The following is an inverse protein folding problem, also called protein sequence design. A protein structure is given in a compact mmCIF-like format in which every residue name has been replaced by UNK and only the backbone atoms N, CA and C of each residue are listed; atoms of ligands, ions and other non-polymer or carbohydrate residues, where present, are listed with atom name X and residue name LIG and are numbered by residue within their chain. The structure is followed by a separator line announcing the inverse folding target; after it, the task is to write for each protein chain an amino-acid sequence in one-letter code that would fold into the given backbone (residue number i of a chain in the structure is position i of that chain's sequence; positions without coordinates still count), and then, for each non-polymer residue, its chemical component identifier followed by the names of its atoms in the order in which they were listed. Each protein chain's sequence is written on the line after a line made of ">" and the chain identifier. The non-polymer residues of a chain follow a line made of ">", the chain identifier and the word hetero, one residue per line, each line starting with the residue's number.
data_IF_213267917432
#
_entry.id   IF_213267917432
#
_cell.length_a   1.000
_cell.length_b   1.000
_cell.length_c   1.000
_cell.angle_alpha   90.00
_cell.angle_beta   90.00
_cell.angle_gamma   90.00
#
_symmetry.space_group_name_H-M   'P 1'
#
loop_
_entity.id
_entity.type
_entity.pdbx_description
1 polymer ?
#
# COMPACT_ATOMS: atom_id res chain seq x y z
N UNK A 1 -36.98 46.73 -5.37
CA UNK A 1 -37.33 47.18 -4.35
C UNK A 1 -35.43 46.68 -3.30
N UNK A 2 -35.44 48.15 -2.73
CA UNK A 2 -34.32 48.74 -2.03
C UNK A 2 -33.60 48.19 -1.10
N UNK A 3 -32.83 48.28 -0.91
CA UNK A 3 -31.37 47.74 0.52
C UNK A 3 -32.26 47.98 1.82
N UNK A 4 -32.34 49.07 1.92
CA UNK A 4 -33.28 49.28 3.27
C UNK A 4 -34.83 49.04 3.37
N UNK A 5 -35.81 48.24 2.89
CA UNK A 5 -36.81 47.47 2.66
C UNK A 5 -36.34 46.55 3.45
N UNK A 6 -35.55 45.50 3.52
CA UNK A 6 -35.05 44.53 3.69
C UNK A 6 -34.37 44.37 5.60
N UNK A 7 -34.07 45.96 5.85
CA UNK A 7 -33.39 45.94 7.34
C UNK A 7 -34.34 45.98 8.31
N UNK A 8 -36.01 46.60 8.06
CA UNK A 8 -36.33 46.62 8.85
C UNK A 8 -37.42 45.38 9.40
N UNK A 9 -37.05 44.47 8.79
CA UNK A 9 -38.22 43.33 8.79
C UNK A 9 -37.49 42.62 9.82
N UNK A 10 -36.25 42.83 10.34
CA UNK A 10 -35.38 41.81 11.28
C UNK A 10 -35.66 41.83 12.69
N UNK A 11 -36.12 43.11 13.38
CA UNK A 11 -36.00 43.31 14.49
C UNK A 11 -37.02 43.35 15.23
N UNK A 12 -38.32 42.11 15.26
CA UNK A 12 -39.52 41.79 15.76
C UNK A 12 -39.22 40.07 15.90
N UNK A 13 -38.48 39.31 16.89
CA UNK A 13 -39.09 38.56 17.33
C UNK A 13 -37.50 38.12 18.80
N UNK A 14 -38.57 38.15 19.91
CA UNK A 14 -37.91 38.20 21.41
C UNK A 14 -37.63 36.65 21.82
N UNK A 15 -36.29 36.22 22.31
CA UNK A 15 -36.36 35.00 23.00
C UNK A 15 -37.04 33.83 23.65
N UNK A 16 -37.81 33.24 22.86
CA UNK A 16 -38.04 31.94 24.06
C UNK A 16 -36.59 30.84 24.28
N UNK A 17 -36.83 30.58 25.07
CA UNK A 17 -35.59 29.42 25.65
C UNK A 17 -36.29 28.37 25.56
N UNK A 18 -35.50 27.47 24.40
CA UNK A 18 -36.01 25.88 23.70
C UNK A 18 -34.24 25.34 23.92
N UNK A 19 -34.65 24.29 24.57
CA UNK A 19 -33.70 23.20 24.92
C UNK A 19 -33.18 22.66 23.49
N UNK A 20 -31.67 22.82 22.91
CA UNK A 20 -31.07 22.77 21.37
C UNK A 20 -31.51 21.42 21.00
N UNK A 21 -32.05 21.12 20.08
CA UNK A 21 -32.26 19.74 19.18
C UNK A 21 -30.88 19.48 18.36
N UNK A 22 -30.43 18.30 19.19
CA UNK A 22 -29.36 17.53 18.54
C UNK A 22 -29.69 17.45 16.96
N UNK A 23 -27.71 17.73 15.98
CA UNK A 23 -28.36 17.40 14.57
C UNK A 23 -28.69 16.24 13.96
N UNK A 24 -28.99 15.86 13.53
CA UNK A 24 -29.49 14.46 12.68
C UNK A 24 -28.91 14.30 11.24
N UNK A 25 -27.83 13.96 10.78
CA UNK A 25 -26.92 14.18 9.49
C UNK A 25 -27.79 12.55 8.85
N UNK A 26 -28.12 11.88 7.82
CA UNK A 26 -28.32 10.91 6.69
C UNK A 26 -27.24 10.73 5.58
N UNK A 27 -26.14 9.69 5.58
CA UNK A 27 -25.39 9.23 4.91
C UNK A 27 -26.54 8.33 3.85
N UNK A 28 -26.34 8.47 2.70
CA UNK A 28 -26.72 7.00 1.84
C UNK A 28 -26.03 5.56 2.32
N UNK A 29 -26.83 5.00 3.47
CA UNK A 29 -26.19 3.91 4.28
C UNK A 29 -27.16 4.00 5.69
N UNK A 30 -28.12 5.10 5.75
CA UNK A 30 -29.20 4.91 6.97
C UNK A 30 -28.48 4.83 8.91
N UNK A 31 -27.35 5.13 8.60
CA UNK A 31 -26.63 5.40 10.06
C UNK A 31 -26.52 6.87 10.29
N UNK A 32 -27.27 6.82 11.00
CA UNK A 32 -27.29 8.40 11.70
C UNK A 32 -26.06 8.60 12.72
N UNK A 33 -25.15 9.36 12.87
CA UNK A 33 -24.48 9.60 13.96
C UNK A 33 -24.65 10.43 14.60
N UNK A 34 -25.01 10.62 15.66
CA UNK A 34 -25.13 11.77 16.57
C UNK A 34 -24.39 11.57 17.19
N UNK A 35 -22.75 12.61 17.56
CA UNK A 35 -22.35 13.36 18.19
C UNK A 35 -22.46 13.92 19.44
N UNK A 36 -22.58 13.36 20.54
CA UNK A 36 -23.71 13.92 21.78
C UNK A 36 -22.78 15.09 22.17
N UNK A 37 -21.43 14.71 22.20
CA UNK A 37 -20.13 15.99 22.49
C UNK A 37 -19.63 17.11 21.15
N UNK A 38 -21.05 17.03 20.15
CA UNK A 38 -20.00 17.94 18.80
C UNK A 38 -20.24 19.29 19.16
N UNK A 39 -21.26 19.77 19.85
CA UNK A 39 -21.28 21.28 20.34
C UNK A 39 -19.66 21.65 21.38
N UNK A 40 -19.59 20.86 22.31
CA UNK A 40 -18.44 20.63 23.13
C UNK A 40 -17.30 20.81 22.28
N UNK A 41 -17.13 19.66 21.39
CA UNK A 41 -15.73 19.84 20.67
C UNK A 41 -15.18 20.79 20.07
N UNK A 42 -16.57 21.25 19.26
CA UNK A 42 -16.27 22.45 18.23
C UNK A 42 -15.98 24.09 19.24
N UNK A 43 -16.23 24.04 20.45
CA UNK A 43 -16.66 25.22 21.59
C UNK A 43 -14.50 24.80 21.95
N UNK A 44 -14.17 24.23 22.44
CA UNK A 44 -13.02 23.80 22.96
C UNK A 44 -11.92 23.64 22.15
N UNK A 45 -12.02 23.41 20.38
CA UNK A 45 -11.57 22.97 19.78
C UNK A 45 -11.30 24.56 18.98
N UNK A 46 -12.15 25.77 18.70
CA UNK A 46 -11.98 27.04 18.58
C UNK A 46 -10.86 27.86 19.99
N UNK A 47 -11.77 27.48 21.13
CA UNK A 47 -10.36 28.06 22.01
C UNK A 47 -9.02 27.80 22.08
N UNK A 48 -8.66 26.31 22.24
CA UNK A 48 -7.46 25.88 22.18
C UNK A 48 -6.56 26.57 20.39
N UNK A 49 -7.37 26.65 19.37
CA UNK A 49 -6.89 27.61 18.48
C UNK A 49 -6.25 28.79 18.67
N UNK A 50 -7.14 29.83 19.43
CA UNK A 50 -6.94 30.76 19.81
C UNK A 50 -5.78 30.90 21.14
N UNK A 51 -5.87 29.94 21.67
CA UNK A 51 -4.87 29.99 22.53
C UNK A 51 -3.23 29.09 22.13
N UNK A 52 -3.21 28.22 21.04
CA UNK A 52 -2.09 28.16 20.01
C UNK A 52 -1.40 29.11 19.64
N UNK A 53 -2.62 30.10 18.66
CA UNK A 53 -2.03 31.38 18.26
C UNK A 53 -1.58 31.98 18.73
N UNK A 54 -2.29 32.86 20.11
CA UNK A 54 -1.69 33.63 20.51
C UNK A 54 -0.46 33.31 21.48
N UNK A 55 -0.08 32.26 21.70
CA UNK A 55 1.47 31.11 22.25
C UNK A 55 2.40 31.42 21.33
N UNK A 56 2.10 31.08 19.81
CA UNK A 56 2.93 31.28 18.76
C UNK A 56 3.71 32.66 18.35
N UNK A 57 2.51 33.36 18.68
CA UNK A 57 2.81 34.71 17.92
C UNK A 57 3.81 35.34 19.54
N UNK A 58 3.53 35.09 20.45
CA UNK A 58 4.49 35.35 22.13
C UNK A 58 5.68 34.63 22.49
N UNK A 59 6.05 33.51 21.70
CA UNK A 59 7.45 32.77 21.83
C UNK A 59 8.45 32.94 20.17
N UNK A 60 8.16 33.50 19.54
CA UNK A 60 8.23 34.12 18.41
C UNK A 60 8.86 33.24 17.17
N UNK A 61 7.90 32.42 16.38
CA UNK A 61 8.30 32.00 15.89
C UNK A 61 8.87 30.38 15.42
N UNK A 62 9.94 30.58 15.97
CA UNK A 62 10.83 28.92 16.06
C UNK A 62 10.93 28.06 16.53
N UNK A 63 9.89 28.23 17.97
CA UNK A 63 9.96 26.94 18.61
C UNK A 63 8.15 26.60 18.24
N UNK A 64 8.04 26.02 18.29
CA UNK A 64 6.40 25.06 18.12
C UNK A 64 5.44 24.92 19.94
N UNK A 65 4.52 25.31 19.39
CA UNK A 65 4.14 24.90 21.30
C UNK A 65 3.78 23.20 21.44
N UNK A 66 4.48 23.20 22.21
CA UNK A 66 5.03 21.92 22.86
C UNK A 66 3.71 20.43 22.66
N UNK A 67 3.99 19.44 22.54
CA UNK A 67 2.50 18.24 22.88
C UNK A 67 1.88 18.76 24.28
N UNK A 68 2.87 18.70 24.84
CA UNK A 68 2.20 18.65 26.87
C UNK A 68 1.60 19.84 27.12
N UNK A 69 1.86 21.30 26.50
CA UNK A 69 0.97 22.44 26.99
C UNK A 69 -0.52 22.24 26.67
N UNK A 70 -0.32 21.78 24.85
CA UNK A 70 -2.11 21.26 24.11
C UNK A 70 -2.40 20.60 24.79
N UNK A 71 -2.11 19.38 25.03
CA UNK A 71 -2.73 18.13 25.96
C UNK A 71 -3.77 18.69 27.70
N UNK A 72 -2.48 19.89 28.26
CA UNK A 72 -2.70 20.19 29.22
C UNK A 72 -4.17 21.12 28.97
N UNK A 73 -3.83 22.22 28.40
CA UNK A 73 -4.74 23.02 27.87
C UNK A 73 -5.93 22.34 28.02
N UNK A 74 -6.01 21.20 26.61
CA UNK A 74 -7.29 20.85 26.33
C UNK A 74 -8.07 20.02 27.72
N UNK A 75 -7.36 19.61 28.58
CA UNK A 75 -7.59 19.23 29.69
C UNK A 75 -8.39 19.81 30.62
N UNK A 76 -7.58 21.03 31.03
CA UNK A 76 -8.26 22.43 31.53
C UNK A 76 -9.66 23.07 30.87
N UNK A 77 -9.62 22.58 29.74
CA UNK A 77 -11.01 23.34 29.06
C UNK A 77 -12.14 22.27 28.52
N UNK A 78 -11.48 21.51 28.95
CA UNK A 78 -12.66 19.64 29.07
C UNK A 78 -13.04 19.82 30.60
N UNK A 79 -12.43 20.08 31.26
CA UNK A 79 -12.84 20.71 32.82
C UNK A 79 -13.99 21.48 33.24
N UNK A 80 -13.50 22.71 32.63
CA UNK A 80 -14.19 23.69 32.68
C UNK A 80 -15.57 23.72 31.90
N UNK A 81 -15.53 23.29 30.63
CA UNK A 81 -16.84 23.06 30.08
C UNK A 81 -17.43 21.78 30.14
N UNK A 82 -17.02 20.41 30.99
CA UNK A 82 -17.48 18.99 30.59
C UNK A 82 -17.74 18.44 32.57
N UNK A 83 -17.90 19.42 33.36
CA UNK A 83 -17.98 18.81 34.53
C UNK A 83 -19.17 17.65 34.80
N UNK A 84 -19.91 17.35 33.85
CA UNK A 84 -20.81 16.26 34.02
C UNK A 84 -20.37 15.28 33.38
N UNK A 85 -19.46 15.37 32.64
CA UNK A 85 -18.96 13.98 31.57
C UNK A 85 -18.52 13.44 32.56
N UNK A 86 -18.67 11.40 32.08
CA UNK A 86 -17.92 10.32 33.05
C UNK A 86 -16.48 10.50 32.87
N UNK A 87 -15.84 10.15 33.41
CA UNK A 87 -14.55 10.24 33.46
C UNK A 87 -13.67 9.11 32.44
N UNK A 88 -14.20 8.86 31.73
CA UNK A 88 -14.19 7.66 30.69
C UNK A 88 -14.56 8.19 29.51
N UNK A 89 -15.07 9.39 29.37
CA UNK A 89 -15.76 9.53 28.02
C UNK A 89 -15.03 11.07 27.89
N UNK A 90 -14.06 11.82 29.02
CA UNK A 90 -13.70 12.41 29.28
C UNK A 90 -12.37 12.31 28.61
N UNK A 91 -11.76 11.10 28.95
CA UNK A 91 -10.15 10.65 28.70
C UNK A 91 -10.73 10.43 26.74
N UNK A 92 -11.65 10.03 26.37
CA UNK A 92 -12.11 10.01 24.99
C UNK A 92 -12.23 10.94 24.15
N UNK A 93 -12.83 11.98 24.52
CA UNK A 93 -13.24 13.92 24.67
C UNK A 93 -11.90 14.26 24.05
N UNK A 94 -10.85 14.11 25.24
CA UNK A 94 -9.65 14.94 25.27
C UNK A 94 -8.57 14.51 23.94
N UNK A 95 -8.90 13.21 23.99
CA UNK A 95 -7.95 12.50 22.78
C UNK A 95 -8.49 12.74 21.17
N UNK A 96 -9.88 12.95 21.29
CA UNK A 96 -10.46 13.17 20.33
C UNK A 96 -10.13 14.55 19.83
N UNK A 97 -10.44 15.63 20.85
CA UNK A 97 -10.18 17.16 19.76
C UNK A 97 -8.35 16.97 20.21
N UNK A 98 -7.37 16.72 20.99
CA UNK A 98 -6.17 16.21 20.68
C UNK A 98 -5.99 15.54 18.91
N UNK A 99 -6.39 15.24 18.88
CA UNK A 99 -5.80 14.55 17.41
C UNK A 99 -6.93 14.81 16.43
N UNK A 100 -7.85 15.83 16.87
CA UNK A 100 -8.39 16.49 15.61
C UNK A 100 -7.78 18.44 15.89
N UNK A 101 -7.02 18.64 16.80
CA UNK A 101 -5.92 19.73 16.60
C UNK A 101 -4.67 19.23 16.27
N UNK A 102 -4.12 18.14 16.41
CA UNK A 102 -2.52 17.83 16.55
C UNK A 102 -2.46 16.67 15.22
N UNK A 103 -2.68 15.70 15.78
CA UNK A 103 -3.05 14.41 14.56
C UNK A 103 -3.80 14.73 13.47
N UNK A 104 -4.32 13.29 12.50
CA UNK A 104 -5.10 13.18 11.88
C UNK A 104 -6.45 13.21 11.79
N UNK A 105 -7.15 13.73 12.82
CA UNK A 105 -8.42 13.79 13.39
C UNK A 105 -9.07 12.23 13.70
N UNK A 106 -10.10 12.15 12.70
CA UNK A 106 -11.01 11.02 12.51
C UNK A 106 -10.36 9.77 12.52
N UNK A 107 -9.39 10.10 11.98
CA UNK A 107 -8.50 8.68 11.09
C UNK A 107 -7.41 8.35 11.95
N UNK A 108 -7.12 8.60 13.39
CA UNK A 108 -6.02 8.30 13.91
C UNK A 108 -6.05 6.84 14.96
N UNK A 109 -7.99 6.39 15.34
CA UNK A 109 -7.77 5.11 15.79
C UNK A 109 -7.84 4.67 15.09
N UNK A 110 -8.20 4.75 13.50
CA UNK A 110 -8.14 3.67 12.08
C UNK A 110 -6.34 3.49 11.60
N UNK A 111 -5.69 4.59 11.67
CA UNK A 111 -4.64 4.14 11.81
C UNK A 111 -3.48 3.67 13.19
N UNK A 112 -3.85 3.28 13.83
CA UNK A 112 -3.51 2.63 15.11
C UNK A 112 -3.75 1.80 14.83
N UNK A 113 -4.83 1.02 14.89
CA UNK A 113 -6.12 -0.58 14.63
C UNK A 113 -4.79 -1.56 13.77
N UNK A 114 -3.88 -2.43 14.16
CA UNK A 114 -3.43 -3.24 13.41
C UNK A 114 -4.20 -4.04 12.63
N UNK A 115 -5.43 -4.75 12.75
CA UNK A 115 -6.02 -5.30 11.75
C UNK A 115 -6.70 -4.51 10.90
N UNK A 116 -6.33 -3.15 10.35
CA UNK A 116 -6.88 -2.56 9.38
C UNK A 116 -5.67 -2.63 8.60
N UNK A 117 -5.98 -2.58 7.21
CA UNK A 117 -5.18 -2.64 6.16
C UNK A 117 -5.48 -1.57 5.09
N UNK A 118 -6.58 -1.32 4.90
CA UNK A 118 -7.23 0.12 3.94
C UNK A 118 -7.96 0.43 4.39
N UNK A 119 -8.17 2.07 4.16
CA UNK A 119 -8.85 2.77 4.49
C UNK A 119 -9.34 3.97 3.70
N UNK A 120 -10.58 3.72 3.73
CA UNK A 120 -11.38 4.66 2.23
C UNK A 120 -12.43 5.74 2.66
N UNK A 121 -11.85 6.54 1.93
CA UNK A 121 -12.52 8.24 2.47
C UNK A 121 -13.71 7.99 1.63
N UNK A 122 -14.82 8.22 1.19
CA UNK A 122 -15.45 8.44 0.04
C UNK A 122 -16.69 9.87 0.40
N UNK A 123 -15.82 10.46 1.02
CA UNK A 123 -16.35 12.02 1.67
C UNK A 123 -16.53 11.60 3.40
N UNK A 124 -17.22 12.65 3.59
CA UNK A 124 -17.19 13.18 5.33
C UNK A 124 -18.16 12.25 5.81
N UNK A 125 -19.24 11.42 5.96
CA UNK A 125 -19.88 10.50 6.26
C UNK A 125 -20.09 8.88 5.82
N UNK A 126 -18.69 8.99 4.95
CA UNK A 126 -18.24 7.33 4.29
C UNK A 126 -16.95 7.22 4.40
N UNK A 127 -16.90 6.24 5.71
CA UNK A 127 -15.20 5.85 5.84
C UNK A 127 -15.70 4.41 5.41
N UNK A 128 -14.60 3.40 4.61
CA UNK A 128 -14.41 2.35 4.62
C UNK A 128 -13.55 1.81 5.57
N UNK A 129 -13.22 0.50 5.51
CA UNK A 129 -12.26 -0.05 6.39
C UNK A 129 -11.61 -1.26 5.87
N UNK A 130 -10.69 -1.80 5.29
CA UNK A 130 -10.66 -2.91 5.42
C UNK A 130 -9.82 -3.67 6.35
N UNK A 131 -10.63 -4.87 6.59
CA UNK A 131 -10.15 -6.22 7.80
C UNK A 131 -10.08 -7.56 7.55
N UNK A 132 -8.91 -7.98 7.59
CA UNK A 132 -8.80 -9.68 7.38
C UNK A 132 -9.09 -9.17 5.69
N UNK A 133 -9.05 -8.56 4.67
CA UNK A 133 -9.41 -8.97 3.13
C UNK A 133 -10.73 -8.69 3.00
N UNK A 134 -11.58 -8.09 3.74
CA UNK A 134 -12.88 -7.66 4.04
C UNK A 134 -13.22 -6.31 4.18
N UNK A 135 -14.00 -5.84 3.21
CA UNK A 135 -14.59 -4.65 3.33
C UNK A 135 -15.26 -4.34 4.13
N UNK A 136 -15.19 -3.07 4.72
CA UNK A 136 -16.88 -2.90 6.05
C UNK A 136 -16.43 -0.97 6.13
N UNK A 137 -18.15 -1.14 6.07
CA UNK A 137 -18.39 0.20 6.96
C UNK A 137 -17.88 0.97 8.13
N UNK A 138 -17.47 1.61 8.28
CA UNK A 138 -16.58 1.99 9.97
C UNK A 138 -17.70 2.87 10.53
N UNK A 139 -17.54 3.12 11.16
CA UNK A 139 -18.46 3.88 12.49
C UNK A 139 -17.51 5.45 12.58
N UNK A 140 -16.82 5.79 11.97
CA UNK A 140 -16.12 6.56 11.75
C UNK A 140 -16.50 7.95 10.78
N UNK A 141 -16.61 9.09 11.36
CA UNK A 141 -17.28 10.21 10.14
C UNK A 141 -16.16 11.68 10.69
N UNK A 142 -16.51 12.13 9.72
CA UNK A 142 -15.66 14.17 9.57
C UNK A 142 -17.32 14.29 9.81
N UNK A 143 -17.12 15.60 10.25
CA UNK A 143 -17.76 16.58 10.43
C UNK A 143 -18.56 17.25 9.28
N UNK A 144 -17.54 17.64 8.16
CA UNK A 144 -18.17 18.09 6.81
C UNK A 144 -16.89 18.13 6.21
N UNK A 145 -16.75 18.89 4.95
CA UNK A 145 -15.94 18.50 3.38
C UNK A 145 -15.00 19.50 4.16
N UNK A 146 -15.28 20.34 5.07
CA UNK A 146 -13.83 21.64 5.18
C UNK A 146 -13.14 21.14 6.31
N UNK A 147 -13.60 20.11 6.98
CA UNK A 147 -13.15 19.53 8.20
C UNK A 147 -11.87 18.10 7.83
N UNK A 148 -13.17 17.65 6.36
CA UNK A 148 -12.11 16.59 5.68
C UNK A 148 -10.87 17.33 5.23
N UNK A 149 -11.08 17.96 4.38
CA UNK A 149 -10.33 19.24 3.59
C UNK A 149 -9.13 19.48 4.47
N UNK A 150 -9.28 20.16 5.59
CA UNK A 150 -8.24 20.58 6.47
C UNK A 150 -7.30 19.40 6.99
N UNK A 151 -8.22 18.63 7.35
CA UNK A 151 -7.28 16.43 8.06
C UNK A 151 -6.24 16.34 6.61
N UNK A 152 -6.84 16.45 5.29
CA UNK A 152 -6.37 16.50 4.03
C UNK A 152 -5.17 17.12 4.15
N UNK A 153 -5.08 19.01 4.25
CA UNK A 153 -4.33 19.76 4.18
C UNK A 153 -3.35 19.50 5.15
N UNK A 154 -3.45 18.80 6.28
CA UNK A 154 -2.17 18.70 7.14
C UNK A 154 -1.63 17.47 7.11
N UNK A 155 -2.38 16.57 6.32
CA UNK A 155 -1.51 15.32 6.03
C UNK A 155 -0.17 15.69 4.91
N UNK A 156 -1.10 16.09 4.08
CA UNK A 156 -0.51 16.61 2.85
C UNK A 156 0.69 17.43 3.09
N UNK A 157 0.40 18.84 3.69
CA UNK A 157 1.25 19.61 4.06
C UNK A 157 2.65 18.97 5.11
N UNK A 158 2.77 18.08 5.55
CA UNK A 158 3.57 16.93 6.44
C UNK A 158 4.96 16.05 5.85
N UNK A 159 4.28 15.62 4.56
CA UNK A 159 4.97 15.19 3.57
C UNK A 159 5.70 16.03 2.47
N UNK A 160 5.23 17.45 3.00
CA UNK A 160 5.82 18.31 1.55
C UNK A 160 5.50 18.40 0.19
N UNK A 161 3.78 17.74 0.32
CA UNK A 161 2.97 18.21 -0.84
C UNK A 161 2.05 19.14 -1.04
N UNK A 162 1.67 18.93 -1.67
CA UNK A 162 0.55 20.16 -1.75
C UNK A 162 -0.96 19.49 -2.11
N UNK A 163 -2.20 20.21 -2.31
CA UNK A 163 -3.34 19.65 -2.80
C UNK A 163 -4.61 21.09 -2.65
N UNK A 164 -4.73 21.39 -3.88
CA UNK A 164 -5.41 22.64 -3.98
C UNK A 164 -6.26 22.43 -5.31
N UNK A 165 -6.99 23.43 -6.08
CA UNK A 165 -7.53 23.87 -7.10
C UNK A 165 -6.97 23.28 -8.34
N UNK A 166 -5.82 23.67 -8.11
CA UNK A 166 -4.63 23.80 -9.50
C UNK A 166 -3.47 22.44 -9.48
N UNK A 167 -4.12 21.39 -8.55
CA UNK A 167 -3.30 20.00 -8.53
C UNK A 167 -4.52 19.82 -7.48
N UNK A 168 -5.61 19.46 -8.30
CA UNK A 168 -6.72 18.26 -7.01
C UNK A 168 -6.12 17.26 -6.79
N UNK A 169 -4.99 16.21 -7.28
CA UNK A 169 -5.00 15.03 -6.83
C UNK A 169 -3.18 14.97 -6.58
N UNK A 170 -3.16 14.40 -5.53
CA UNK A 170 -2.30 14.00 -4.33
C UNK A 170 -1.93 12.34 -4.27
N UNK A 171 -0.88 12.01 -4.40
CA UNK A 171 0.05 10.91 -4.19
C UNK A 171 1.16 11.28 -2.86
N UNK A 172 0.81 10.46 -1.61
CA UNK A 172 2.76 10.95 -1.15
C UNK A 172 2.60 9.39 0.21
N UNK A 173 3.54 9.42 1.16
CA UNK A 173 3.94 8.80 1.77
C UNK A 173 4.01 8.80 2.83
N UNK A 174 3.27 8.65 4.54
CA UNK A 174 2.66 9.09 5.27
C UNK A 174 4.05 8.90 6.47
N UNK A 175 4.74 9.24 7.18
CA UNK A 175 5.43 9.50 8.68
C UNK A 175 5.71 8.06 8.87
N UNK A 176 4.56 6.96 8.72
CA UNK A 176 4.47 5.63 9.21
C UNK A 176 5.20 4.83 8.79
N UNK A 177 5.40 5.20 7.23
CA UNK A 177 5.30 4.74 6.06
C UNK A 177 4.04 3.99 5.04
N UNK A 178 2.57 4.39 5.53
CA UNK A 178 1.58 4.47 4.95
C UNK A 178 1.53 5.29 3.57
N UNK A 179 0.71 4.49 2.75
CA UNK A 179 0.80 5.66 1.43
C UNK A 179 -0.93 5.97 1.46
N UNK A 180 -0.81 7.33 0.63
CA UNK A 180 -2.22 7.96 0.78
C UNK A 180 -2.45 8.70 -0.76
N UNK A 181 -3.70 8.30 -1.14
CA UNK A 181 -3.64 9.20 -2.70
C UNK A 181 -5.00 9.80 -2.16
N UNK A 182 -5.17 11.15 -2.80
CA UNK A 182 -6.39 11.82 -2.38
C UNK A 182 -6.69 12.41 -3.67
N UNK A 183 -8.02 12.99 -4.10
CA UNK A 183 -8.94 13.79 -4.68
C UNK A 183 -9.80 14.37 -4.62
N UNK A 184 -10.02 15.70 -4.46
CA UNK A 184 -10.60 17.02 -4.29
C UNK A 184 -11.53 17.04 -5.08
N UNK A 185 -12.45 18.17 -5.15
CA UNK A 185 -13.29 18.99 -5.72
C UNK A 185 -12.13 19.94 -6.63
N UNK A 186 -12.69 20.24 -8.30
CA UNK A 186 -14.00 19.61 -8.57
C UNK A 186 -13.84 18.46 -9.63
N UNK A 187 -12.79 17.87 -9.57
CA UNK A 187 -12.58 16.25 -9.75
C UNK A 187 -13.77 14.84 -8.90
N UNK A 188 -13.90 15.30 -6.89
CA UNK A 188 -14.22 14.51 -6.81
C UNK A 188 -15.86 15.02 -6.46
N UNK A 189 -16.74 15.18 -7.23
CA UNK A 189 -17.98 15.64 -7.48
C UNK A 189 -18.43 15.56 -6.02
N UNK A 190 -18.46 14.43 -5.51
CA UNK A 190 -19.44 14.22 -3.83
C UNK A 190 -18.35 14.50 -2.68
N UNK A 191 -17.20 15.36 -2.74
CA UNK A 191 -16.31 15.89 -2.06
C UNK A 191 -15.23 14.77 -2.16
N UNK A 192 -14.10 15.55 -1.36
CA UNK A 192 -12.75 15.09 -0.92
C UNK A 192 -12.62 13.50 -0.63
N UNK A 193 -11.97 13.03 -1.35
CA UNK A 193 -11.97 11.03 -1.52
C UNK A 193 -10.00 11.50 -0.90
N UNK A 194 -10.17 9.92 -0.23
CA UNK A 194 -8.99 9.98 0.44
C UNK A 194 -8.84 8.23 0.44
N UNK A 195 -7.75 7.87 -0.19
CA UNK A 195 -7.27 5.91 0.20
C UNK A 195 -6.28 5.97 0.84
N UNK A 196 -6.21 5.34 1.75
CA UNK A 196 -4.65 5.31 3.12
C UNK A 196 -4.78 3.68 2.98
N UNK A 197 -3.56 3.27 2.30
CA UNK A 197 -3.21 1.82 2.02
C UNK A 197 -2.10 1.46 3.50
N UNK A 198 -2.17 0.86 4.18
CA UNK A 198 -1.26 1.16 5.72
C UNK A 198 0.53 0.52 5.64
N UNK A 199 1.48 0.78 5.87
CA UNK A 199 2.28 -0.08 5.77
C UNK A 199 2.53 -0.98 6.78
N UNK A 200 2.57 -2.57 6.34
CA UNK A 200 2.56 -3.38 7.12
C UNK A 200 3.74 -3.70 8.12
N UNK A 201 3.90 -3.57 9.54
CA UNK A 201 5.20 -3.28 10.46
C UNK A 201 5.86 -4.46 10.74
N UNK A 202 5.18 -5.57 10.41
CA UNK A 202 4.94 -6.72 10.21
C UNK A 202 5.26 -7.90 9.36
N UNK A 203 6.15 -8.04 8.37
CA UNK A 203 6.01 -8.33 7.00
C UNK A 203 5.83 -10.25 7.30
N UNK A 204 4.84 -10.23 6.72
CA UNK A 204 4.67 -11.94 6.56
C UNK A 204 5.85 -12.93 6.22
N UNK A 205 5.97 -14.05 7.11
CA UNK A 205 7.25 -15.20 7.01
C UNK A 205 6.29 -16.26 5.93
N UNK A 206 7.62 -17.12 5.42
CA UNK A 206 6.91 -18.68 5.04
C UNK A 206 6.88 -19.11 6.07
N UNK A 207 6.57 -19.35 7.17
CA UNK A 207 5.79 -20.23 8.08
C UNK A 207 4.44 -19.62 7.87
N UNK A 208 4.01 -18.19 8.12
CA UNK A 208 3.08 -17.32 7.72
C UNK A 208 2.32 -17.97 6.57
N UNK A 209 2.54 -18.02 4.95
CA UNK A 209 2.52 -17.97 3.67
C UNK A 209 2.02 -19.53 3.73
N UNK A 210 2.57 -20.68 4.42
CA UNK A 210 2.53 -22.03 4.54
C UNK A 210 0.96 -22.49 5.45
N UNK A 211 1.04 -21.42 6.50
CA UNK A 211 -0.07 -21.37 7.84
C UNK A 211 -1.31 -21.45 7.13
N UNK A 212 -1.39 -20.25 5.94
CA UNK A 212 -2.43 -19.52 5.25
C UNK A 212 -2.84 -20.12 4.29
N UNK A 213 -1.98 -21.41 4.26
CA UNK A 213 -2.45 -22.45 2.96
C UNK A 213 -1.68 -21.81 1.42
N UNK A 214 -1.05 -20.67 1.20
CA UNK A 214 -0.86 -19.71 -0.03
C UNK A 214 0.32 -20.67 -0.91
N UNK A 215 1.12 -21.45 0.00
CA UNK A 215 1.53 -22.60 -0.46
C UNK A 215 1.95 -23.98 -0.09
N UNK A 216 2.23 -25.00 -0.04
CA UNK A 216 3.23 -26.33 0.41
C UNK A 216 4.55 -25.82 0.87
N UNK A 217 4.61 -26.54 2.13
CA UNK A 217 6.03 -26.53 2.53
C UNK A 217 6.83 -27.43 1.77
N UNK A 218 6.68 -28.39 0.93
CA UNK A 218 7.34 -29.08 0.00
C UNK A 218 7.56 -27.73 -1.42
N UNK A 219 6.90 -26.90 -2.09
CA UNK A 219 6.67 -25.74 -2.83
C UNK A 219 7.76 -24.85 -2.43
N UNK A 220 7.85 -24.62 -0.99
CA UNK A 220 8.38 -23.58 -0.37
C UNK A 220 9.66 -23.99 -0.08
N UNK A 221 10.23 -24.59 0.19
CA UNK A 221 11.30 -25.26 0.19
C UNK A 221 12.14 -25.51 -1.47
N UNK A 222 11.16 -25.81 -2.23
CA UNK A 222 11.96 -25.44 -3.81
C UNK A 222 12.14 -24.42 -3.74
N UNK A 223 11.58 -23.14 -3.93
CA UNK A 223 11.11 -22.02 -4.02
C UNK A 223 12.67 -21.11 -3.28
N UNK A 224 12.82 -21.59 -1.62
CA UNK A 224 13.83 -21.10 -1.45
C UNK A 224 15.57 -22.09 -1.78
N UNK A 225 14.95 -23.07 -2.30
CA UNK A 225 16.76 -23.37 -2.94
C UNK A 225 17.09 -22.66 -3.82
N UNK A 226 16.10 -22.48 -5.31
CA UNK A 226 15.68 -21.72 -6.48
C UNK A 226 16.60 -19.80 -6.09
N UNK A 227 15.72 -19.64 -4.76
CA UNK A 227 16.55 -17.71 -4.38
C UNK A 227 17.92 -18.49 -4.39
N UNK A 228 18.53 -19.20 -3.33
CA UNK A 228 19.79 -19.60 -2.72
C UNK A 228 20.66 -20.24 -3.97
N UNK A 229 20.05 -20.55 -5.06
CA UNK A 229 20.87 -21.60 -6.19
C UNK A 229 20.76 -19.96 -7.35
N UNK A 230 20.57 -19.14 -7.19
CA UNK A 230 20.51 -17.50 -7.95
C UNK A 230 19.62 -17.60 -9.09
N UNK A 231 18.45 -18.64 -9.16
CA UNK A 231 17.80 -18.51 -10.07
C UNK A 231 17.12 -17.29 -10.33
N UNK A 232 16.68 -16.78 -11.75
CA UNK A 232 15.79 -15.37 -11.85
C UNK A 232 14.91 -15.80 -11.70
N UNK A 233 13.77 -14.79 -10.28
CA UNK A 233 12.35 -15.43 -10.62
C UNK A 233 11.36 -14.09 -10.67
N UNK A 234 10.46 -14.42 -11.36
CA UNK A 234 9.36 -13.30 -11.50
C UNK A 234 8.05 -14.14 -11.10
N UNK A 235 7.68 -12.69 -9.84
CA UNK A 235 6.21 -13.25 -8.84
C UNK A 235 4.98 -12.52 -10.32
N UNK A 236 4.47 -13.12 -10.71
CA UNK A 236 2.92 -12.82 -11.68
C UNK A 236 1.37 -13.00 -10.56
N UNK A 237 0.93 -11.76 -10.63
CA UNK A 237 -0.51 -11.90 -10.28
C UNK A 237 -0.98 -10.80 -10.59
N UNK A 238 -2.88 -11.02 -10.33
CA UNK A 238 -3.67 -9.68 -10.68
C UNK A 238 -3.58 -9.00 -9.15
N UNK A 239 -4.04 -7.54 -9.65
CA UNK A 239 -4.24 -6.67 -8.13
C UNK A 239 -4.87 -7.83 -6.80
N UNK A 240 -4.23 -7.29 -5.56
CA UNK A 240 -3.90 -8.00 -4.91
C UNK A 240 -3.99 -9.28 -4.48
N UNK A 241 -3.73 -9.82 -5.08
CA UNK A 241 -2.64 -11.40 -5.39
C UNK A 241 -1.87 -11.47 -4.12
N UNK A 242 -1.01 -10.88 -3.91
CA UNK A 242 0.23 -11.09 -2.62
C UNK A 242 1.46 -11.20 -3.06
N UNK A 243 1.92 -10.35 -4.62
CA UNK A 243 3.08 -10.44 -5.14
C UNK A 243 4.05 -10.16 -4.37
N UNK A 244 4.01 -8.42 -3.95
CA UNK A 244 4.94 -8.20 -3.36
C UNK A 244 4.91 -8.89 -1.71
N UNK A 245 4.37 -9.48 -1.20
CA UNK A 245 4.16 -10.21 -0.04
C UNK A 245 5.16 -11.29 -0.46
N UNK A 246 5.03 -12.17 -1.23
CA UNK A 246 5.58 -13.45 -1.86
C UNK A 246 7.11 -13.12 -2.23
N UNK A 247 7.19 -12.00 -3.21
CA UNK A 247 8.85 -11.40 -3.18
C UNK A 247 9.62 -11.13 -2.04
N UNK A 248 8.93 -10.75 -1.10
CA UNK A 248 9.62 -10.12 0.31
C UNK A 248 9.97 -11.38 1.23
N UNK A 249 9.39 -12.12 1.14
CA UNK A 249 9.78 -13.54 1.74
C UNK A 249 10.69 -14.14 0.64
N UNK A 250 10.44 -14.34 -0.73
CA UNK A 250 11.32 -15.56 -1.02
C UNK A 250 13.00 -14.51 -1.58
N UNK A 251 12.77 -13.11 -1.13
CA UNK A 251 13.75 -12.20 -0.93
C UNK A 251 14.69 -12.46 0.20
N UNK A 252 13.72 -12.49 1.50
CA UNK A 252 14.51 -13.13 2.63
C UNK A 252 15.28 -14.26 2.80
N UNK A 253 15.18 -15.47 1.63
CA UNK A 253 16.12 -15.97 1.78
C UNK A 253 17.88 -16.10 0.61
N UNK A 254 17.41 -14.63 0.45
CA UNK A 254 18.70 -14.04 -0.01
C UNK A 254 19.85 -14.52 1.06
N UNK A 255 21.15 -15.14 1.22
CA UNK A 255 22.25 -15.30 1.45
C UNK A 255 22.74 -13.57 2.13
N UNK A 256 23.20 -13.73 3.74
CA UNK A 256 23.38 -12.46 4.42
C UNK A 256 24.80 -11.80 3.81
N UNK A 257 25.67 -12.86 3.22
CA UNK A 257 26.71 -12.53 2.54
C UNK A 257 26.87 -11.44 0.68
N UNK A 258 25.84 -11.24 0.40
CA UNK A 258 25.15 -11.09 -1.00
C UNK A 258 24.97 -9.47 -0.77
N UNK A 259 25.45 -8.21 -1.81
CA UNK A 259 24.26 -7.27 -1.63
C UNK A 259 23.67 -7.22 -2.09
N UNK A 260 22.60 -6.31 -1.90
CA UNK A 260 20.91 -6.56 -2.62
C UNK A 260 20.34 -5.33 -2.44
N UNK A 261 20.37 -4.90 -3.65
CA UNK A 261 19.59 -3.02 -4.10
C UNK A 261 18.22 -3.85 -4.47
N UNK A 262 17.20 -3.00 -4.01
CA UNK A 262 15.90 -3.22 -4.07
C UNK A 262 15.28 -1.36 -4.59
N UNK A 263 14.40 -1.42 -5.40
CA UNK A 263 13.90 -0.84 -6.19
C UNK A 263 12.51 -0.83 -6.74
N UNK A 264 11.95 0.19 -6.28
CA UNK A 264 10.40 -0.01 -5.53
C UNK A 264 9.94 1.69 -6.27
N UNK A 265 8.38 1.94 -6.78
CA UNK A 265 7.77 3.08 -6.70
C UNK A 265 7.78 3.85 -5.00
N UNK A 266 7.47 2.58 -4.01
CA UNK A 266 7.50 3.09 -2.92
C UNK A 266 8.00 1.89 -1.91
N UNK A 267 8.89 1.97 -1.05
CA UNK A 267 9.29 0.92 -0.42
C UNK A 267 8.54 -0.05 0.08
N UNK A 268 7.84 -1.02 -0.35
CA UNK A 268 7.18 -2.40 0.76
C UNK A 268 7.94 -3.41 1.24
N UNK A 269 8.95 -3.17 0.13
CA UNK A 269 10.31 -4.73 0.58
C UNK A 269 10.82 -4.20 1.60
N UNK A 270 11.04 -5.42 2.96
CA UNK A 270 11.35 -5.07 4.70
C UNK A 270 12.30 -6.49 4.35
N UNK A 271 13.77 -6.38 4.11
CA UNK A 271 14.72 -7.57 4.41
C UNK A 271 15.32 -6.87 5.48
N UNK A 272 15.54 -8.40 6.17
CA UNK A 272 16.34 -8.41 7.43
C UNK A 272 18.00 -8.38 7.33
N UNK A 273 18.56 -8.97 6.22
CA UNK A 273 19.82 -9.03 5.75
C UNK A 273 20.76 -7.50 5.97
N UNK A 274 21.77 -7.66 6.79
CA UNK A 274 22.89 -6.48 6.95
C UNK A 274 22.73 -5.69 5.89
N UNK A 275 23.49 -6.34 4.26
CA UNK A 275 23.82 -5.40 2.82
C UNK A 275 22.84 -4.93 2.10
N UNK A 276 22.12 -4.34 2.68
CA UNK A 276 20.48 -3.56 1.67
C UNK A 276 20.98 -2.42 1.27
N UNK A 277 20.60 -1.76 0.18
CA UNK A 277 20.21 -0.86 -0.50
C UNK A 277 18.92 -0.48 -0.91
N UNK A 278 18.39 0.53 -0.49
CA UNK A 278 16.87 0.62 -0.96
C UNK A 278 16.11 2.00 -1.35
N UNK A 279 16.39 1.76 -2.68
CA UNK A 279 15.67 2.59 -3.68
C UNK A 279 14.28 2.76 -3.90
N UNK A 280 14.04 4.15 -4.19
CA UNK A 280 12.78 4.26 -4.31
C UNK A 280 12.75 5.38 -5.18
N UNK A 281 11.66 5.13 -6.41
CA UNK A 281 11.41 6.25 -7.62
C UNK A 281 10.64 7.59 -7.02
N UNK A 282 11.22 8.55 -7.29
CA UNK A 282 10.98 9.88 -7.30
C UNK A 282 9.96 10.44 -8.26
N UNK A 283 8.27 10.43 -8.30
CA UNK A 283 7.32 11.14 -9.27
C UNK A 283 7.95 13.18 -9.25
N UNK A 284 7.73 13.23 -10.56
CA UNK A 284 8.08 14.76 -10.77
C UNK A 284 7.54 16.01 -9.43
N UNK A 285 7.84 17.14 -9.27
CA UNK A 285 7.42 18.30 -8.67
C UNK A 285 6.10 18.59 -9.39
N UNK A 286 5.39 19.91 -9.08
CA UNK A 286 4.36 20.46 -9.59
C UNK A 286 5.43 21.28 -10.74
N UNK A 287 6.27 21.14 -10.80
CA UNK A 287 6.90 21.87 -12.05
C UNK A 287 7.39 20.93 -13.03
N UNK A 288 6.72 19.67 -12.93
CA UNK A 288 6.92 18.44 -13.72
C UNK A 288 8.72 18.44 -13.82
N UNK A 289 9.44 18.46 -12.78
CA UNK A 289 10.85 18.68 -13.11
C UNK A 289 11.62 17.47 -11.84
N UNK A 290 12.34 17.22 -12.21
CA UNK A 290 13.09 16.35 -11.08
C UNK A 290 12.36 14.78 -10.60
N UNK A 291 12.11 14.58 -11.75
CA UNK A 291 11.25 13.01 -11.72
C UNK A 291 12.55 11.87 -12.11
N UNK A 292 12.51 10.59 -10.78
CA UNK A 292 13.03 9.81 -11.00
C UNK A 292 12.12 8.80 -10.90
N UNK A 293 12.49 7.59 -12.26
CA UNK A 293 11.78 6.50 -12.69
C UNK A 293 12.93 5.44 -12.41
N UNK A 294 11.82 4.09 -11.80
CA UNK A 294 12.52 2.96 -11.61
C UNK A 294 13.36 2.61 -12.50
N UNK A 295 13.08 2.99 -13.77
CA UNK A 295 14.37 2.66 -15.05
C UNK A 295 16.06 3.38 -14.45
N UNK A 296 15.92 4.68 -14.28
CA UNK A 296 16.68 5.39 -13.77
C UNK A 296 17.82 4.74 -12.70
N UNK A 297 16.97 4.45 -11.88
CA UNK A 297 17.44 3.41 -10.92
C UNK A 297 18.49 2.59 -10.81
N UNK A 298 17.26 1.15 -11.66
CA UNK A 298 17.93 0.03 -12.71
C UNK A 298 19.63 0.05 -12.82
N UNK A 299 19.18 1.27 -13.80
CA UNK A 299 20.41 1.42 -14.44
C UNK A 299 21.90 2.37 -13.63
N UNK A 300 21.30 3.23 -12.84
CA UNK A 300 22.46 3.46 -11.39
C UNK A 300 22.69 2.12 -10.67
N UNK A 301 21.77 1.49 -10.09
CA UNK A 301 22.26 0.17 -9.26
C UNK A 301 23.14 -0.68 -10.11
N UNK A 302 23.33 -1.06 -11.76
CA UNK A 302 24.31 -1.29 -11.76
C UNK A 302 25.87 -0.78 -11.76
N UNK A 303 25.77 0.46 -11.36
CA UNK A 303 27.19 0.89 -10.86
C UNK A 303 27.44 0.88 -9.25
N UNK A 304 26.67 0.12 -8.78
CA UNK A 304 26.53 -0.32 -7.40
C UNK A 304 27.23 -1.33 -6.71
N UNK A 305 27.98 -2.07 -7.43
CA UNK A 305 28.31 -3.75 -7.28
C UNK A 305 27.32 -3.86 -6.98
N UNK A 306 25.93 -4.53 -7.27
CA UNK A 306 24.20 -5.48 -6.47
C UNK A 306 25.34 -7.32 -6.90
N UNK A 307 25.05 -7.93 -5.89
CA UNK A 307 24.99 -8.99 -6.34
C UNK A 307 23.79 -9.87 -6.43
N UNK A 308 22.55 -8.91 -6.21
CA UNK A 308 20.75 -9.33 -6.26
C UNK A 308 20.30 -7.78 -6.46
N UNK A 309 19.66 -7.51 -7.84
CA UNK A 309 18.65 -6.46 -8.19
C UNK A 309 16.83 -6.81 -7.65
N UNK A 310 16.44 -6.29 -6.78
CA UNK A 310 14.92 -6.38 -6.49
C UNK A 310 14.23 -5.67 -6.96
N UNK A 311 13.49 -5.41 -8.07
CA UNK A 311 12.06 -4.75 -8.71
C UNK A 311 11.33 -4.96 -8.11
N UNK A 312 10.92 -3.72 -7.39
CA UNK A 312 9.26 -4.10 -6.54
C UNK A 312 8.38 -4.58 -7.81
N UNK A 313 8.25 -3.79 -9.21
CA UNK A 313 7.09 -4.34 -9.58
C UNK A 313 8.01 -3.39 -11.29
N UNK A 314 7.59 -4.40 -12.16
CA UNK A 314 7.96 -3.82 -13.65
C UNK A 314 6.63 -3.82 -14.09
N UNK A 315 6.50 -2.35 -14.96
CA UNK A 315 5.16 -1.95 -15.50
C UNK A 315 5.31 -1.57 -16.85
N UNK A 316 6.93 -0.84 -17.02
CA UNK A 316 6.90 -0.63 -18.54
C UNK A 316 8.53 -0.55 -18.89
N UNK A 317 8.91 0.39 -19.67
CA UNK A 317 10.18 0.05 -20.00
C UNK A 317 11.55 -0.04 -19.64
N UNK A 318 11.70 -0.27 -18.17
CA UNK A 318 12.86 -0.61 -17.18
C UNK A 318 12.83 -2.37 -16.95
N UNK A 319 11.38 -2.98 -17.90
CA UNK A 319 11.81 -4.60 -17.92
C UNK A 319 12.82 -4.42 -18.75
N UNK A 320 12.93 -3.89 -19.91
CA UNK A 320 14.09 -4.07 -20.34
C UNK A 320 15.66 -3.86 -19.86
N UNK A 321 15.76 -2.72 -19.03
CA UNK A 321 17.07 -3.09 -18.22
C UNK A 321 17.12 -4.00 -17.28
N UNK A 322 16.14 -4.54 -16.25
CA UNK A 322 16.01 -5.54 -15.57
C UNK A 322 16.19 -6.56 -16.20
N UNK A 323 15.80 -7.57 -17.58
CA UNK A 323 16.07 -8.79 -17.90
C UNK A 323 18.07 -8.27 -18.76
N UNK A 324 18.16 -7.09 -18.91
CA UNK A 324 19.33 -7.13 -19.40
C UNK A 324 20.56 -7.16 -18.03
N UNK A 325 20.14 -6.86 -17.03
CA UNK A 325 20.66 -6.94 -15.39
C UNK A 325 20.64 -8.73 -15.21
N UNK A 326 19.60 -8.96 -15.46
CA UNK A 326 19.58 -11.13 -15.39
C UNK A 326 20.21 -11.49 -15.94
N UNK A 327 20.93 -11.04 -17.36
CA UNK A 327 21.65 -11.86 -18.24
C UNK A 327 23.17 -11.46 -18.02
N UNK A 328 23.41 -9.97 -17.48
CA UNK A 328 24.67 -9.82 -17.44
C UNK A 328 25.32 -9.83 -15.74
N UNK A 329 25.45 -10.70 -15.14
CA UNK A 329 25.85 -11.21 -14.18
C UNK A 329 25.32 -10.23 -13.15
N UNK A 330 24.11 -9.90 -12.89
CA UNK A 330 23.21 -10.05 -11.52
C UNK A 330 22.02 -10.89 -11.18
N UNK A 331 22.47 -12.42 -11.54
CA UNK A 331 21.84 -13.58 -11.61
C UNK A 331 21.04 -13.45 -10.52
N UNK A 332 20.17 -14.48 -9.97
CA UNK A 332 19.35 -14.50 -8.55
C UNK A 332 18.27 -12.96 -8.78
N UNK A 333 18.18 -12.34 -9.79
CA UNK A 333 17.49 -10.76 -9.28
C UNK A 333 16.09 -11.53 -9.27
N UNK A 334 15.01 -10.71 -8.59
CA UNK A 334 13.80 -11.40 -8.49
C UNK A 334 12.43 -9.68 -8.82
N UNK A 335 11.42 -10.17 -9.14
CA UNK A 335 10.78 -9.08 -9.55
C UNK A 335 9.61 -9.43 -9.33
N UNK A 336 8.13 -8.25 -9.44
CA UNK A 336 7.08 -9.14 -9.85
C UNK A 336 6.28 -7.93 -11.01
N UNK A 337 5.24 -8.56 -11.85
CA UNK A 337 4.36 -7.97 -12.75
C UNK A 337 3.32 -8.58 -12.88
N UNK A 338 2.19 -7.73 -13.08
CA UNK A 338 1.28 -7.84 -13.40
C UNK A 338 0.88 -8.79 -14.37
N UNK A 339 0.02 -10.34 -14.37
CA UNK A 339 -0.33 -11.08 -15.50
C UNK A 339 -1.63 -11.88 -15.18
N UNK A 340 -2.35 -12.66 -15.89
CA UNK A 340 -3.09 -13.32 -15.75
C UNK A 340 -2.86 -14.91 -15.19
N UNK A 341 -1.87 -15.13 -16.66
CA UNK A 341 -1.70 -16.26 -16.49
C UNK A 341 0.25 -16.57 -17.00
N UNK A 342 0.87 -17.35 -16.23
CA UNK A 342 2.33 -17.39 -17.21
C UNK A 342 2.65 -17.22 -18.19
N UNK A 343 1.74 -17.48 -19.20
CA UNK A 343 1.68 -17.73 -20.60
C UNK A 343 1.58 -16.13 -21.01
N UNK A 344 0.52 -15.67 -20.19
CA UNK A 344 0.18 -13.71 -20.68
C UNK A 344 1.58 -12.90 -20.65
N UNK A 345 1.79 -13.60 -19.05
CA UNK A 345 3.31 -12.71 -18.79
C UNK A 345 4.08 -12.71 -19.54
N UNK A 346 4.54 -13.47 -20.26
CA UNK A 346 5.29 -13.88 -21.57
C UNK A 346 5.09 -12.16 -23.00
N UNK A 347 3.91 -12.15 -23.58
CA UNK A 347 3.32 -11.43 -24.06
C UNK A 347 3.28 -9.96 -23.24
N UNK A 348 2.69 -9.68 -21.68
CA UNK A 348 3.58 -8.80 -20.69
C UNK A 348 4.66 -7.98 -21.31
N UNK A 349 5.53 -8.60 -20.88
CA UNK A 349 6.99 -8.02 -20.86
C UNK A 349 7.45 -8.20 -22.05
N UNK A 350 6.70 -8.72 -23.27
CA UNK A 350 7.70 -7.78 -24.41
C UNK A 350 6.57 -6.51 -24.67
N UNK A 351 5.52 -6.20 -24.51
CA UNK A 351 4.93 -4.91 -24.65
C UNK A 351 5.47 -4.18 -23.99
N UNK A 352 6.27 -4.94 -22.32
CA UNK A 352 6.54 -3.75 -21.61
C UNK A 352 8.01 -3.43 -22.33
N UNK A 353 9.05 -4.17 -22.77
CA UNK A 353 9.66 -3.91 -23.71
C UNK A 353 10.08 -2.74 -24.23
N UNK A 354 8.94 -2.71 -25.49
CA UNK A 354 8.94 -2.09 -26.49
C UNK A 354 8.13 -0.59 -25.51
N UNK A 355 7.93 -0.43 -24.63
CA UNK A 355 7.75 0.71 -24.06
C UNK A 355 8.70 1.98 -23.18
N UNK A 356 10.24 1.10 -23.99
CA UNK A 356 11.15 1.47 -23.46
C UNK A 356 11.89 2.62 -24.66
N UNK A 357 11.17 2.30 -25.60
CA UNK A 357 11.44 3.43 -26.92
C UNK A 357 12.22 2.53 -27.64
N UNK A 358 13.24 1.89 -27.58
CA UNK A 358 13.82 0.40 -28.08
C UNK A 358 13.12 0.03 -29.41
N UNK A 359 13.88 0.44 -31.07
CA UNK A 359 13.43 -0.58 -31.52
C UNK A 359 13.71 -2.02 -31.59
N UNK A 360 13.31 -2.53 -31.11
CA UNK A 360 13.73 -4.08 -30.37
C UNK A 360 13.43 -5.17 -31.56
N UNK A 361 13.57 -5.73 -31.73
CA UNK A 361 12.59 -7.21 -33.18
C UNK A 361 12.16 -7.91 -32.20
N UNK A 362 10.68 -8.21 -32.26
CA UNK A 362 10.05 -8.85 -31.16
C UNK A 362 11.02 -10.23 -30.80
N UNK A 363 11.33 -11.08 -31.70
CA UNK A 363 11.92 -12.14 -31.59
C UNK A 363 13.34 -11.89 -30.33
N UNK A 364 14.02 -10.69 -30.58
CA UNK A 364 15.10 -10.77 -29.82
C UNK A 364 14.72 -10.57 -28.52
N UNK A 365 13.12 -9.74 -27.77
CA UNK A 365 13.01 -9.04 -27.04
C UNK A 365 12.42 -10.94 -26.78
N UNK A 366 12.06 -12.00 -27.13
CA UNK A 366 11.76 -12.83 -26.75
C UNK A 366 12.74 -14.01 -26.28
N UNK A 367 14.10 -14.00 -26.79
CA UNK A 367 15.21 -14.66 -26.66
C UNK A 367 15.39 -13.61 -25.07
N UNK A 368 15.28 -12.75 -25.08
CA UNK A 368 16.01 -11.71 -23.81
C UNK A 368 15.27 -12.37 -22.53
N UNK A 369 14.02 -12.22 -22.74
CA UNK A 369 13.02 -12.89 -21.99
C UNK A 369 13.13 -14.51 -21.40
N UNK A 370 13.53 -15.46 -22.39
CA UNK A 370 14.05 -16.80 -22.27
C UNK A 370 15.17 -17.22 -21.84
N UNK A 371 15.76 -16.32 -21.89
CA UNK A 371 17.46 -16.57 -21.36
C UNK A 371 17.55 -15.77 -20.08
N UNK A 372 16.63 -14.67 -19.88
CA UNK A 372 17.19 -13.73 -18.23
C UNK A 372 16.21 -14.29 -17.14
N UNK A 373 15.01 -15.16 -17.19
CA UNK A 373 13.81 -16.29 -16.44
C UNK A 373 14.29 -17.16 -16.50
N UNK A 374 14.03 -17.72 -15.46
CA UNK A 374 14.08 -19.23 -15.30
C UNK A 374 12.97 -19.38 -14.39
N UNK A 375 11.84 -19.26 -13.59
CA UNK A 375 10.90 -19.29 -13.01
C UNK A 375 9.99 -18.05 -12.87
N UNK A 376 8.62 -18.35 -13.44
CA UNK A 376 7.55 -17.55 -13.09
C UNK A 376 6.74 -18.19 -12.45
N UNK A 377 6.54 -17.45 -11.13
CA UNK A 377 5.37 -18.11 -9.95
C UNK A 377 4.78 -17.25 -10.09
N UNK A 378 2.81 -17.90 -10.32
CA UNK A 378 1.87 -17.27 -10.57
C UNK A 378 1.04 -17.34 -9.27
N UNK A 379 0.57 -16.02 -9.00
CA UNK A 379 -0.08 -15.61 -7.68
C UNK A 379 -1.48 -15.35 -7.84
N UNK A 380 -2.65 -16.06 -7.38
CA UNK A 380 -3.95 -15.53 -7.45
C UNK A 380 -4.83 -15.01 -6.04
N UNK A 381 -5.62 -14.49 -6.06
CA UNK A 381 -6.49 -14.42 -4.86
C UNK A 381 -7.97 -15.19 -5.53
N UNK A 382 -8.05 -15.86 -4.64
CA UNK A 382 -9.35 -16.84 -4.64
C UNK A 382 -10.69 -16.30 -4.19
N UNK A 383 -11.52 -16.86 -4.85
CA UNK A 383 -13.13 -16.37 -4.63
C UNK A 383 -13.39 -16.25 -3.20
N UNK A 384 -12.96 -17.13 -1.91
CA UNK A 384 -12.98 -17.19 -0.62
C UNK A 384 -12.21 -15.77 -0.39
N UNK A 385 -11.86 -15.33 -1.07
CA UNK A 385 -10.25 -14.62 -0.64
C UNK A 385 -9.29 -14.55 -0.03
N UNK A 386 -8.75 -16.26 -0.31
CA UNK A 386 -7.34 -16.34 0.50
C UNK A 386 -7.16 -16.55 -1.12
N UNK A 387 -5.49 -16.54 -0.70
CA UNK A 387 -4.38 -16.00 -2.14
C UNK A 387 -3.64 -17.25 -2.07
N UNK A 388 -3.51 -17.92 -3.42
CA UNK A 388 -2.71 -19.34 -3.78
C UNK A 388 -1.76 -18.93 -4.57
N UNK A 389 -0.72 -19.77 -4.11
CA UNK A 389 0.57 -19.95 -6.03
C UNK A 389 -0.53 -20.90 -6.68
N UNK A 390 -1.15 -20.68 -7.70
CA UNK A 390 -1.52 -21.54 -8.56
C UNK A 390 -0.58 -22.09 -9.41
N UNK A 391 0.30 -21.82 -9.86
CA UNK A 391 1.57 -22.01 -10.79
C UNK A 391 3.15 -21.96 -10.23
N UNK A 392 3.90 -22.79 -10.37
CA UNK A 392 5.27 -22.48 -10.68
C UNK A 392 5.99 -23.70 -12.02
N UNK A 393 5.53 -22.02 -12.81
CA UNK A 393 6.07 -22.44 -13.98
C UNK A 393 7.60 -22.35 -14.48
N UNK A 394 8.62 -23.04 -15.22
CA UNK A 394 9.44 -22.84 -15.92
C UNK A 394 9.49 -22.21 -16.90
N UNK A 395 10.71 -21.54 -16.96
CA UNK A 395 11.20 -20.66 -18.58
C UNK A 395 11.89 -21.97 -19.32
N UNK A 396 11.77 -22.64 -20.07
CA UNK A 396 12.78 -23.50 -20.70
C UNK A 396 13.66 -23.05 -21.65
N UNK A 397 13.18 -21.96 -22.72
CA UNK A 397 13.76 -21.78 -23.37
C UNK A 397 12.85 -21.08 -24.64
N UNK A 398 13.40 -21.39 -26.10
CA UNK A 398 12.86 -20.77 -27.28
C UNK A 398 12.83 -22.09 -28.36
N UNK A 399 11.53 -22.51 -28.88
CA UNK A 399 11.46 -23.07 -30.03
C UNK A 399 10.86 -22.13 -31.19
N UNK A 400 11.49 -22.18 -32.46
CA UNK A 400 11.70 -20.56 -33.39
C UNK A 400 10.95 -19.85 -32.54
N UNK A 401 10.20 -19.17 -32.56
CA UNK A 401 9.80 -17.95 -32.47
C UNK A 401 8.91 -17.97 -30.93
N UNK A 402 8.75 -18.85 -30.14
CA UNK A 402 7.54 -19.37 -29.06
C UNK A 402 8.14 -19.55 -27.85
N UNK A 403 8.42 -18.63 -26.84
CA UNK A 403 8.72 -19.16 -25.53
C UNK A 403 8.07 -20.43 -24.83
N UNK A 404 8.95 -21.20 -24.64
CA UNK A 404 8.19 -22.46 -23.95
C UNK A 404 8.47 -22.71 -22.53
N UNK A 405 7.05 -23.45 -21.78
CA UNK A 405 6.70 -23.07 -20.51
C UNK A 405 6.60 -24.45 -20.27
N UNK A 406 7.21 -24.54 -18.66
CA UNK A 406 6.70 -26.02 -18.44
C UNK A 406 6.51 -25.70 -17.13
N UNK A 407 4.98 -26.42 -16.81
CA UNK A 407 4.39 -26.76 -15.37
C UNK A 407 5.35 -27.25 -14.25
N UNK A 408 5.72 -27.03 -13.20
CA UNK A 408 6.60 -27.83 -11.97
C UNK A 408 5.47 -28.51 -10.98
N UNK A 409 4.63 -27.04 -10.78
CA UNK A 409 3.57 -27.46 -9.48
C UNK A 409 2.41 -26.57 -10.38
N UNK A 410 1.15 -27.20 -9.93
CA UNK A 410 0.07 -26.06 -9.84
C UNK A 410 -1.15 -26.74 -8.99
N UNK A 411 -1.88 -25.81 -8.98
CA UNK A 411 -2.94 -25.69 -7.63
C UNK A 411 -4.21 -26.56 -8.33
N UNK A 412 -4.38 -27.86 -8.19
CA UNK A 412 -5.75 -27.57 -8.59
C UNK A 412 -7.30 -27.90 -7.49
N UNK A 413 -8.05 -27.06 -7.63
CA UNK A 413 -9.23 -26.61 -7.43
C UNK A 413 -10.45 -27.89 -7.18
N UNK A 414 -10.81 -28.13 -6.35
CA UNK A 414 -12.10 -29.50 -6.14
C UNK A 414 -13.33 -28.47 -5.59
N UNK A 415 -13.55 -27.08 -5.91
CA UNK A 415 -14.35 -26.52 -5.75
C UNK A 415 -14.39 -25.91 -3.90
N UNK A 416 -15.81 -25.44 -3.67
CA UNK A 416 -15.73 -24.71 -2.50
C UNK A 416 -16.81 -25.92 -1.23
N UNK A 417 -15.59 -26.18 -0.31
CA UNK A 417 -16.48 -26.54 0.86
C UNK A 417 -17.70 -26.33 1.84
N UNK A 418 -18.16 -27.00 1.98
CA UNK A 418 -19.76 -26.69 2.70
C UNK A 418 -19.91 -25.19 3.43
N UNK A 419 -18.48 -25.11 4.15
CA UNK A 419 -18.36 -23.17 4.43
C UNK A 419 -18.15 -22.48 3.89
N UNK A 420 -18.22 -22.56 2.20
CA UNK A 420 -17.81 -21.56 1.00
C UNK A 420 -16.31 -20.77 1.24
N UNK A 421 -15.41 -21.60 1.49
CA UNK A 421 -14.03 -21.93 1.66
C UNK A 421 -13.89 -23.03 0.33
N UNK A 422 -12.44 -22.86 -0.43
CA UNK A 422 -12.00 -23.44 -1.00
C UNK A 422 -10.77 -24.47 -1.26
N UNK A 423 -11.50 -25.90 -1.46
CA UNK A 423 -11.33 -26.97 -1.49
C UNK A 423 -10.25 -27.09 -2.63
N UNK A 424 -8.88 -27.55 -2.29
CA UNK A 424 -7.98 -28.17 -3.11
C UNK A 424 -6.77 -28.56 -2.90
N UNK A 425 -5.83 -29.02 -4.20
CA UNK A 425 -4.58 -29.73 -3.72
C UNK A 425 -2.86 -28.65 -4.37
N UNK A 426 -1.75 -28.35 -4.07
CA UNK A 426 -0.95 -28.55 -4.65
C UNK A 426 -0.76 -29.18 -5.62
N UNK A 427 -0.27 -29.84 -6.52
CA UNK A 427 0.72 -31.61 -6.94
C UNK A 427 1.46 -30.55 -7.80
N UNK A 428 2.45 -31.26 -7.81
CA UNK A 428 3.53 -31.66 -8.56
C UNK A 428 3.05 -32.33 -9.76
N UNK A 429 4.00 -31.67 -11.09
CA UNK A 429 3.88 -32.81 -12.51
C UNK A 429 4.72 -33.48 -12.51
N UNK A 430 5.93 -34.04 -11.51
CA UNK A 430 7.06 -34.96 -11.88
C UNK A 430 8.07 -34.73 -12.80
N UNK A 431 7.95 -33.40 -13.11
CA UNK A 431 8.96 -32.69 -13.77
C UNK A 431 10.26 -31.95 -12.75
N UNK A 432 11.26 -33.22 -13.82
CA UNK A 432 12.13 -31.65 -12.92
C UNK A 432 13.02 -30.89 -13.73
N UNK A 433 13.15 -29.62 -13.33
CA UNK A 433 13.69 -28.57 -14.00
C UNK A 433 14.96 -28.60 -14.93
N UNK A 434 15.31 -27.76 -15.89
CA UNK A 434 16.29 -27.74 -16.64
C UNK A 434 17.61 -27.14 -15.88
N UNK A 435 17.03 -25.90 -15.18
CA UNK A 435 17.65 -25.16 -14.61
C UNK A 435 18.45 -26.12 -13.13
N UNK A 436 18.31 -27.37 -12.65
CA UNK A 436 18.89 -27.81 -11.67
C UNK A 436 19.96 -28.03 -11.32
N UNK A 437 20.63 -28.24 -12.47
CA UNK A 437 22.30 -28.11 -12.78
C UNK A 437 22.96 -27.13 -12.17
N UNK A 438 22.11 -25.73 -12.41
CA UNK A 438 22.84 -24.25 -11.73
C UNK A 438 22.69 -24.11 -10.08
N UNK A 439 21.89 -25.01 -9.75
CA UNK A 439 21.55 -25.27 -8.08
C UNK A 439 22.05 -25.97 -7.68
N UNK A 440 22.81 -26.94 -8.44
CA UNK A 440 23.82 -28.21 -7.54
C UNK A 440 25.25 -27.16 -7.89
N UNK A 441 25.55 -26.59 -9.18
CA UNK A 441 26.19 -25.98 -8.92
C UNK A 441 26.88 -24.72 -8.10
N UNK A 442 25.76 -24.11 -7.57
CA UNK A 442 25.79 -23.06 -6.33
C UNK A 442 25.27 -23.86 -4.85
N UNK A 443 26.25 -24.72 -5.02
CA UNK A 443 26.29 -25.96 -3.79
C UNK A 443 24.50 -26.25 -3.04
N UNK A 444 23.65 -25.64 -4.22
CA UNK A 444 21.62 -26.18 -3.38
C UNK A 444 21.63 -27.72 -3.51
N UNK A 445 21.91 -28.32 -2.56
CA UNK A 445 21.35 -29.86 -2.85
C UNK A 445 19.97 -29.98 -3.68
N UNK A 446 19.58 -30.90 -4.52
CA UNK A 446 18.46 -30.92 -4.97
C UNK A 446 17.24 -31.85 -4.44
N UNK A 447 16.29 -32.08 -4.26
CA UNK A 447 15.54 -33.02 -3.15
C UNK A 447 14.91 -33.71 -4.53
N UNK A 448 14.62 -34.91 -4.78
CA UNK A 448 13.84 -35.69 -6.03
C UNK A 448 12.34 -35.31 -5.12
N UNK A 449 12.62 -35.56 -4.33
CA UNK A 449 11.17 -35.55 -3.19
C UNK A 449 10.10 -34.27 -3.61
N UNK A 450 11.14 -32.79 -3.58
CA UNK A 450 9.77 -32.02 -4.04
C UNK A 450 9.06 -32.33 -5.89
N UNK A 451 9.41 -33.11 -6.38
CA UNK A 451 8.80 -33.39 -7.98
C UNK A 451 7.54 -34.73 -8.01
N UNK A 452 8.20 -35.50 -6.66
CA UNK A 452 7.27 -36.75 -6.97
C UNK A 452 6.65 -36.53 -5.49
N UNK A 453 5.09 -37.13 -6.19
CA UNK A 453 3.91 -37.21 -5.20
C UNK A 453 4.24 -38.50 -3.74
#
# INVERSE_FOLDING_TARGET
>A
MGLLERIENKKAVSPQNTVPEAQTFSGKGGASYIDEYSDLKEKIHSDIIELINQDAYSRGKTEGVSEEYILQSIEGLVDDNGSAIPRNERIRLVRDIYNNVVGLGPLEPLLADPEITEIMVNGPYSVYVERKGKLQLSSTVFKDNEHLLNVLSRIVSSVGRRVDEASPMVDARLADGSRINAIIPPLALNGPTITIRKFSKTPFTDTDLIRFGSVSPKMMSFLEACVKGRTNIIVSGGTGSGKTTLLNVLSGYIPDNERIVTIEDAAEIQLRQGHVVTLESRPPNLEHAGQITIRDLVRNALRMRPDRIIVGEVRSGETLDMLQAMNTGHDGSLTTAHANTPRDLISRLETMVLMSGMEIPVKAIREQVSSALNIIVQQARMRDGSRKITNITEVVGMEGDIVTLQDIFYYKSEGLDSSGRLKGAFLSTGIRPGFTEKLAENGVPIKDEWFFN
#
